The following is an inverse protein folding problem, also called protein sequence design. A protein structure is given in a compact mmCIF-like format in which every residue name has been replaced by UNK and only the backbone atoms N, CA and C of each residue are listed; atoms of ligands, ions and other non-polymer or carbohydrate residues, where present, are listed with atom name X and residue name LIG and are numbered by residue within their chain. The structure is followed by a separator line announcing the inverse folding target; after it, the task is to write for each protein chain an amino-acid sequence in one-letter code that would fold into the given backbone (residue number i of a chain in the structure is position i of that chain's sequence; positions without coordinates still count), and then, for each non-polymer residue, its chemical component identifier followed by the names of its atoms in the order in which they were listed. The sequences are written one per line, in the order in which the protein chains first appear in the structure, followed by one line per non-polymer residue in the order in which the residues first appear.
data_IF_775078435881
#
_entry.id   IF_775078435881
#
_cell.length_a   1.000
_cell.length_b   1.000
_cell.length_c   1.000
_cell.angle_alpha   90.00
_cell.angle_beta   90.00
_cell.angle_gamma   90.00
#
_symmetry.space_group_name_H-M   'P 1'
#
loop_
_entity.id
_entity.type
_entity.pdbx_description
1 polymer ?
#
# COMPACT_ATOMS: atom_id res chain seq x y z
N UNK A 1 6.33 13.99 7.38
CA UNK A 1 4.99 14.59 7.38
C UNK A 1 4.12 13.52 7.67
N UNK A 2 3.20 13.04 8.09
CA UNK A 2 1.94 12.63 8.58
C UNK A 2 0.71 12.50 7.45
N UNK A 3 0.59 11.47 7.15
CA UNK A 3 -0.87 11.95 6.11
C UNK A 3 -2.00 10.65 6.82
N UNK A 4 -3.34 11.00 6.72
CA UNK A 4 -4.50 10.26 6.93
C UNK A 4 -4.61 9.03 5.78
N UNK A 5 -5.18 8.05 5.99
CA UNK A 5 -5.62 6.54 5.26
C UNK A 5 -6.03 7.47 4.03
N UNK A 6 -6.54 8.27 3.70
CA UNK A 6 -7.70 8.93 2.88
C UNK A 6 -6.60 9.65 1.96
N UNK A 7 -5.53 10.84 1.77
CA UNK A 7 -4.65 11.10 0.85
C UNK A 7 -4.24 9.82 0.59
N UNK A 8 -3.10 8.89 1.12
CA UNK A 8 -2.80 7.61 1.09
C UNK A 8 -3.73 7.05 -0.01
N UNK A 9 -4.85 6.59 0.26
CA UNK A 9 -5.71 5.89 -0.82
C UNK A 9 -5.99 6.54 -2.11
N UNK A 10 -6.27 8.06 -2.29
CA UNK A 10 -6.41 9.12 -3.46
C UNK A 10 -5.31 8.68 -4.14
N UNK A 11 -4.20 9.32 -3.75
CA UNK A 11 -2.74 8.92 -3.98
C UNK A 11 -2.55 7.63 -4.66
N UNK A 12 -2.89 6.30 -4.43
CA UNK A 12 -2.37 5.24 -5.20
C UNK A 12 -3.95 5.40 -5.77
N UNK A 13 -4.87 5.75 -6.22
CA UNK A 13 -5.96 5.63 -7.14
C UNK A 13 -5.89 6.56 -8.10
N UNK A 14 -4.50 7.67 -7.71
CA UNK A 14 -4.22 8.61 -9.02
C UNK A 14 -3.20 7.98 -9.90
N UNK A 15 -1.92 6.98 -8.95
CA UNK A 15 -0.69 6.54 -9.60
C UNK A 15 -1.57 5.15 -10.57
N UNK A 16 -2.27 4.44 -10.41
CA UNK A 16 -2.93 3.45 -10.90
C UNK A 16 -3.55 3.62 -12.27
N UNK A 17 -4.23 5.21 -12.34
CA UNK A 17 -4.83 5.74 -13.51
C UNK A 17 -3.71 5.86 -14.77
N UNK A 18 -2.64 5.99 -14.27
CA UNK A 18 -1.29 6.27 -15.44
C UNK A 18 -0.91 5.27 -15.97
N UNK A 19 -0.74 5.81 -17.71
CA UNK A 19 -0.51 4.53 -18.32
C UNK A 19 0.89 4.14 -17.89
N UNK A 20 0.43 3.01 -18.58
CA UNK A 20 1.94 1.27 -18.02
C UNK A 20 2.05 1.21 -16.46
N UNK A 21 0.82 1.58 -15.53
CA UNK A 21 1.13 0.77 -14.36
C UNK A 21 0.26 0.13 -14.11
N UNK A 22 -0.08 -1.04 -13.42
CA UNK A 22 -0.39 -2.38 -13.00
C UNK A 22 -0.82 -2.75 -11.77
N UNK A 23 -0.23 -1.99 -10.60
CA UNK A 23 -0.27 -1.45 -9.37
C UNK A 23 0.42 -0.06 -9.14
N UNK A 24 -0.24 -0.14 -7.57
CA UNK A 24 0.26 1.39 -7.40
C UNK A 24 0.32 1.26 -5.89
N UNK A 25 1.48 1.10 -5.12
CA UNK A 25 2.13 0.95 -3.59
C UNK A 25 1.98 2.48 -2.91
N UNK A 26 1.69 2.83 -2.12
CA UNK A 26 1.76 4.36 -1.45
C UNK A 26 2.34 3.94 0.12
N UNK A 27 3.18 4.70 0.66
CA UNK A 27 3.76 3.74 2.14
C UNK A 27 3.44 5.52 2.68
N UNK A 28 3.01 5.61 3.80
CA UNK A 28 2.58 6.97 4.54
C UNK A 28 3.19 6.55 5.67
N UNK A 29 3.65 7.43 6.20
CA UNK A 29 3.34 7.74 8.07
C UNK A 29 2.50 8.33 8.45
N UNK A 30 1.40 7.68 9.31
CA UNK A 30 -0.23 7.95 9.66
C UNK A 30 -0.10 9.27 11.00
N UNK A 31 -0.86 9.31 11.08
CA UNK A 31 -0.99 10.55 12.41
C UNK A 31 -1.32 9.79 13.57
N UNK A 32 -1.41 8.74 13.51
CA UNK A 32 -1.22 7.33 14.76
C UNK A 32 0.13 7.09 15.14
N UNK A 33 0.92 7.41 14.74
CA UNK A 33 2.20 6.82 14.51
C UNK A 33 3.33 5.60 13.51
N UNK A 34 1.91 4.97 13.05
CA UNK A 34 1.94 3.57 12.45
C UNK A 34 2.82 4.33 10.90
N UNK A 35 2.77 3.38 10.25
CA UNK A 35 3.33 3.25 8.48
C UNK A 35 1.96 2.54 8.01
N UNK A 36 0.88 2.96 7.39
CA UNK A 36 0.03 2.96 6.21
C UNK A 36 0.76 2.74 5.39
N UNK A 37 0.29 1.13 4.60
CA UNK A 37 0.60 0.90 3.22
C UNK A 37 -0.87 1.10 2.15
N UNK A 38 -1.14 1.73 1.51
CA UNK A 38 -2.44 1.68 0.47
C UNK A 38 -1.87 1.07 -0.92
N UNK A 39 -2.62 0.08 -1.67
CA UNK A 39 -2.35 -0.51 -2.41
C UNK A 39 -3.88 -0.55 -3.81
N UNK A 40 -3.15 -0.62 -5.11
CA UNK A 40 -4.32 -0.14 -5.99
C UNK A 40 -4.16 -1.30 -6.99
N UNK A 41 -4.91 -1.57 -7.99
CA UNK A 41 -4.61 -2.44 -9.15
C UNK A 41 -5.59 -2.50 -10.31
N UNK A 42 -5.13 -2.32 -11.92
CA UNK A 42 -5.95 -2.23 -12.38
C UNK A 42 -6.59 -3.22 -12.96
N UNK A 43 -6.32 -4.32 -11.76
CA UNK A 43 -7.16 -6.07 -12.02
C UNK A 43 -6.02 -6.96 -12.20
N UNK A 44 -4.91 -6.04 -12.72
CA UNK A 44 -4.10 -7.01 -13.43
C UNK A 44 -3.07 -7.95 -12.30
N UNK A 45 -2.97 -7.44 -10.96
CA UNK A 45 -2.48 -7.77 -9.96
C UNK A 45 -3.45 -7.87 -8.79
N UNK A 46 -3.44 -9.12 -8.35
CA UNK A 46 -3.60 -9.18 -7.10
C UNK A 46 -3.38 -8.57 -5.31
N UNK A 47 -3.60 -7.62 -5.28
CA UNK A 47 -3.03 -6.45 -4.29
C UNK A 47 -3.43 -6.76 -2.91
N UNK A 48 -4.85 -8.02 -2.94
CA UNK A 48 -5.08 -8.71 -1.54
C UNK A 48 -3.81 -9.37 -0.83
N UNK A 49 -3.55 -10.68 -1.71
CA UNK A 49 -2.68 -11.45 -1.02
C UNK A 49 -1.38 -10.37 -1.03
N UNK A 50 -0.67 -9.46 -1.55
CA UNK A 50 -0.18 -9.36 -0.84
C UNK A 50 0.43 -8.42 0.01
N UNK A 51 -1.01 -7.43 0.89
CA UNK A 51 -1.41 -7.25 1.87
C UNK A 51 -1.91 -7.97 2.99
N UNK A 52 -2.26 -8.64 2.50
CA UNK A 52 -2.13 -10.17 3.93
C UNK A 52 -1.09 -10.56 4.29
N UNK A 53 -0.60 -11.04 3.13
CA UNK A 53 1.48 -11.22 3.56
C UNK A 53 2.09 -10.68 4.53
N UNK A 54 1.06 -9.05 4.64
CA UNK A 54 2.12 -8.17 5.46
C UNK A 54 1.43 -7.45 6.52
N UNK A 55 0.07 -8.47 7.10
CA UNK A 55 -0.68 -8.35 8.14
C UNK A 55 -1.71 -7.72 8.41
N UNK A 56 -1.95 -7.55 6.53
CA UNK A 56 -3.37 -6.36 5.98
C UNK A 56 -4.49 -7.31 5.53
N UNK A 57 -4.85 -6.48 4.28
CA UNK A 57 -6.09 -7.08 3.54
C UNK A 57 -6.84 -6.16 2.70
N UNK A 58 -7.92 -6.75 2.16
CA UNK A 58 -8.81 -6.25 1.55
C UNK A 58 -9.52 -6.92 0.23
N UNK A 59 -9.36 -6.29 -0.81
CA UNK A 59 -10.15 -6.99 -2.16
C UNK A 59 -8.80 -7.12 -3.04
N UNK A 60 -9.33 -8.19 -4.30
CA UNK A 60 -8.46 -8.13 -5.14
C UNK A 60 -7.71 -6.55 -6.34
N UNK A 61 -8.48 -5.54 -6.38
CA UNK A 61 -7.79 -4.40 -6.71
C UNK A 61 -7.58 -3.28 -5.64
N UNK A 62 -8.15 -3.38 -4.49
CA UNK A 62 -7.66 -2.30 -3.47
C UNK A 62 -7.77 -3.36 -2.32
N UNK A 63 -6.41 -2.81 -1.32
CA UNK A 63 -6.18 -3.18 -0.18
C UNK A 63 -5.15 -2.41 0.41
N UNK A 64 -4.85 -3.19 1.97
CA UNK A 64 -4.11 -2.16 2.55
C UNK A 64 -4.40 -3.00 3.62
N UNK A 65 -2.80 -2.36 4.47
CA UNK A 65 -1.69 -2.29 5.66
C UNK A 65 -1.44 -1.49 6.46
N UNK A 66 -1.45 -2.08 8.08
CA UNK A 66 -1.00 -1.21 8.88
C UNK A 66 0.27 -1.93 9.66
N UNK A 67 1.70 -1.16 10.16
CA UNK A 67 2.62 -1.64 10.82
C UNK A 67 2.74 -1.05 11.48
N UNK A 68 2.55 -1.74 13.01
CA UNK A 68 3.45 -1.03 14.27
C UNK A 68 5.05 -1.29 14.35
N UNK A 69 5.90 -0.62 14.23
CA UNK A 69 7.16 -0.09 14.62
C UNK A 69 8.19 -0.68 13.20
N UNK A 70 7.23 0.16 12.51
CA UNK A 70 8.31 0.07 10.98
C UNK A 70 8.95 1.54 10.59
N UNK A 71 10.46 1.68 10.36
CA UNK A 71 10.76 2.94 9.43
C UNK A 71 10.22 2.49 7.85
N UNK A 72 10.43 4.13 7.55
CA UNK A 72 9.66 3.52 6.09
C UNK A 72 10.87 2.76 5.23
N UNK A 73 12.10 2.15 5.50
CA UNK A 73 12.81 1.86 4.71
C UNK A 73 12.36 0.40 4.57
N UNK A 74 12.20 -0.03 6.34
CA UNK A 74 12.05 -1.14 6.80
C UNK A 74 10.71 -1.97 5.82
N UNK A 75 9.87 -1.11 5.79
CA UNK A 75 8.51 -1.13 5.21
C UNK A 75 8.37 -1.24 3.62
N UNK A 76 9.28 -0.83 2.96
CA UNK A 76 9.60 -0.67 1.67
C UNK A 76 10.17 -2.31 1.38
N UNK A 77 11.22 -2.34 2.40
CA UNK A 77 11.75 -3.60 1.50
C UNK A 77 10.75 -5.23 2.03
N UNK A 78 10.13 -4.82 2.97
CA UNK A 78 9.13 -6.10 3.25
C UNK A 78 7.84 -6.40 2.02
N UNK A 79 7.35 -4.78 1.63
CA UNK A 79 6.78 -5.10 0.48
C UNK A 79 7.30 -5.38 -0.78
N UNK A 80 8.67 -5.18 -0.93
CA UNK A 80 9.21 -6.01 -1.96
C UNK A 80 9.00 -7.78 -2.02
N UNK A 81 9.78 -7.79 -0.77
CA UNK A 81 9.78 -8.92 -0.62
C UNK A 81 8.51 -9.63 -1.02
N UNK A 82 7.32 -8.84 -0.51
CA UNK A 82 5.38 -9.08 -0.63
C UNK A 82 5.28 -9.35 -2.16
N UNK A 83 5.69 -8.43 -3.11
CA UNK A 83 6.02 -8.04 -4.39
C UNK A 83 6.83 -9.13 -5.27
N UNK A 84 6.64 -10.58 -5.64
CA UNK A 84 7.15 -11.72 -6.12
C UNK A 84 6.69 -11.32 -7.50
#
# INVERSE_FOLDING_TARGET
KEYNSVIAAKTADTLVSMININAAFVITKRTDGLIGISARSTGTINVQIIMESLGGGGHFTKAATQLENGGGEETKQKLYAAIK
#
